data_IF_326049299125
#
_entry.id   IF_326049299125
#
_cell.length_a   1.000
_cell.length_b   1.000
_cell.length_c   1.000
_cell.angle_alpha   90.00
_cell.angle_beta   90.00
_cell.angle_gamma   90.00
#
_symmetry.space_group_name_H-M   'P 1'
#
loop_
_entity.id
_entity.type
_entity.pdbx_description
1 polymer ?
#
# COMPACT_ATOMS: atom_id res chain seq x y z
N UNK A 1 -25.00 -16.76 9.25
CA UNK A 1 -25.51 -15.83 7.93
C UNK A 1 -24.21 -15.82 6.81
N UNK A 2 -24.22 -16.17 5.86
CA UNK A 2 -22.96 -16.21 5.41
C UNK A 2 -22.83 -14.67 4.86
N UNK A 3 -21.17 -13.89 5.06
CA UNK A 3 -21.27 -13.06 4.99
C UNK A 3 -20.46 -12.79 3.30
N UNK A 4 -20.88 -12.22 2.05
CA UNK A 4 -19.96 -12.37 1.37
C UNK A 4 -19.66 -10.76 0.65
N UNK A 5 -18.38 -10.39 0.57
CA UNK A 5 -17.86 -9.24 0.47
C UNK A 5 -18.92 -8.94 -0.31
N UNK A 6 -18.60 -7.86 -1.27
CA UNK A 6 -19.39 -6.99 -2.00
C UNK A 6 -18.43 -6.35 -2.74
N UNK A 7 -18.61 -5.73 -4.47
CA UNK A 7 -18.07 -5.55 -4.78
C UNK A 7 -16.79 -3.81 -4.10
N UNK A 8 -18.00 -3.71 -3.63
CA UNK A 8 -17.81 -1.75 -2.95
C UNK A 8 -17.26 -2.43 -1.76
N UNK A 9 -16.86 -3.06 -0.83
CA UNK A 9 -16.09 -4.04 -0.14
C UNK A 9 -15.12 -3.83 -0.63
N UNK A 10 -14.43 -4.99 -1.54
CA UNK A 10 -13.25 -4.65 -1.81
C UNK A 10 -12.40 -3.26 -2.35
N UNK A 11 -13.42 -2.55 -3.10
CA UNK A 11 -13.08 -1.28 -3.84
C UNK A 11 -12.18 -0.38 -2.16
N UNK A 12 -12.84 -0.18 -1.47
CA UNK A 12 -12.73 0.12 -0.38
C UNK A 12 -11.33 -0.64 0.57
N UNK A 13 -11.59 -2.04 0.16
CA UNK A 13 -10.32 -2.34 0.85
C UNK A 13 -8.80 -1.73 0.04
N UNK A 14 -9.08 -1.94 -1.04
CA UNK A 14 -8.14 -1.44 -1.83
C UNK A 14 -7.51 -0.08 -1.75
N UNK A 15 -8.35 1.05 -1.49
CA UNK A 15 -8.27 2.30 -1.20
C UNK A 15 -7.52 2.24 0.24
N UNK A 16 -7.73 1.57 1.25
CA UNK A 16 -7.04 1.43 2.53
C UNK A 16 -5.68 0.63 2.24
N UNK A 17 -5.65 -0.24 1.25
CA UNK A 17 -4.23 -0.61 1.13
C UNK A 17 -3.49 0.93 0.55
N UNK A 18 -4.10 1.34 -0.56
CA UNK A 18 -3.00 2.42 -0.93
C UNK A 18 -2.83 3.52 -0.08
N UNK A 19 -3.90 4.09 0.79
CA UNK A 19 -3.62 4.77 1.66
C UNK A 19 -2.58 4.37 3.29
N UNK A 20 -2.59 3.43 3.31
CA UNK A 20 -2.04 2.60 4.16
C UNK A 20 -0.46 2.80 3.50
N UNK A 21 -0.47 2.25 2.51
CA UNK A 21 1.29 1.84 1.75
C UNK A 21 1.46 3.19 2.37
N UNK A 22 1.19 4.35 1.53
CA UNK A 22 1.46 5.99 1.32
C UNK A 22 1.89 6.16 2.23
N UNK A 23 1.23 6.18 3.45
CA UNK A 23 1.18 6.65 5.14
C UNK A 23 2.58 5.63 5.15
N UNK A 24 3.17 4.26 5.74
CA UNK A 24 4.27 3.61 5.60
C UNK A 24 5.17 4.15 4.50
N UNK A 25 5.29 4.13 3.39
CA UNK A 25 6.28 4.58 2.69
C UNK A 25 6.78 6.04 3.44
N UNK A 26 6.07 6.93 3.38
CA UNK A 26 6.39 7.90 4.08
C UNK A 26 6.84 8.30 5.00
N UNK A 27 6.82 7.00 6.17
CA UNK A 27 7.54 7.17 7.35
C UNK A 27 8.86 6.91 7.49
N UNK A 28 8.93 5.65 6.25
CA UNK A 28 9.99 4.81 6.38
C UNK A 28 10.96 6.07 5.10
N UNK A 29 10.46 6.32 4.54
CA UNK A 29 11.41 7.20 3.85
C UNK A 29 11.79 8.56 4.25
N UNK A 30 11.08 8.98 5.59
CA UNK A 30 11.74 9.79 6.89
C UNK A 30 12.47 9.33 7.48
N UNK A 31 12.04 7.93 7.84
CA UNK A 31 13.19 7.40 9.14
C UNK A 31 14.86 7.55 7.88
N UNK A 32 15.10 7.06 6.96
CA UNK A 32 15.83 7.34 5.91
C UNK A 32 16.76 8.59 6.26
N UNK A 33 15.59 9.35 5.36
CA UNK A 33 16.65 10.71 5.50
C UNK A 33 17.03 11.56 6.35
N UNK A 34 16.21 11.31 7.72
CA UNK A 34 16.99 11.96 8.99
C UNK A 34 18.04 11.02 9.21
N UNK A 35 18.18 9.52 8.78
CA UNK A 35 19.38 8.69 9.62
C UNK A 35 18.94 8.38 10.66
N UNK A 36 17.93 7.87 10.82
CA UNK A 36 17.25 7.40 11.82
C UNK A 36 17.83 5.46 12.14
N UNK A 37 17.98 5.49 10.38
CA UNK A 37 18.40 4.29 9.96
C UNK A 37 19.24 3.86 9.53
N UNK A 38 20.16 2.62 10.04
CA UNK A 38 21.73 2.44 9.75
C UNK A 38 21.92 1.39 8.53
N UNK A 39 23.01 1.30 7.71
CA UNK A 39 22.78 0.34 6.20
C UNK A 39 22.11 -0.55 6.24
N UNK A 40 22.49 -1.57 7.26
CA UNK A 40 21.43 -2.65 6.96
C UNK A 40 19.90 -2.06 7.16
N UNK A 41 19.61 -1.57 7.96
CA UNK A 41 18.22 -1.20 8.19
C UNK A 41 17.48 -0.54 7.13
N UNK A 42 18.38 0.34 6.68
CA UNK A 42 18.09 1.19 5.30
C UNK A 42 18.01 0.37 4.08
N UNK A 43 18.48 -1.00 4.25
CA UNK A 43 18.26 -1.09 3.30
C UNK A 43 16.73 -2.53 3.19
N UNK A 44 16.43 -2.82 4.20
CA UNK A 44 15.58 -3.28 4.30
C UNK A 44 13.93 -2.85 4.68
N UNK A 45 14.26 -1.22 5.18
CA UNK A 45 13.51 -0.56 4.66
C UNK A 45 12.69 0.14 3.13
N UNK A 46 14.24 -0.07 2.48
CA UNK A 46 13.72 0.39 0.82
C UNK A 46 13.19 -1.00 0.29
N UNK A 47 13.50 -2.05 0.80
CA UNK A 47 13.08 -3.22 0.24
C UNK A 47 11.05 -3.06 0.77
N UNK A 48 11.17 -2.89 2.04
CA UNK A 48 9.58 -2.86 1.90
C UNK A 48 9.14 -1.65 1.46
N UNK A 49 9.78 -0.60 1.25
CA UNK A 49 9.30 0.47 0.22
C UNK A 49 8.76 0.02 -0.90
N UNK A 50 9.49 -0.92 -1.41
CA UNK A 50 9.57 -0.97 -2.75
C UNK A 50 7.89 -2.44 -3.16
N UNK A 51 8.16 -3.35 -1.71
CA UNK A 51 6.83 -3.85 -1.65
C UNK A 51 5.69 -3.24 -1.66
N UNK A 52 5.47 -1.87 -0.79
CA UNK A 52 4.51 -1.10 -0.74
C UNK A 52 4.10 -0.86 -1.79
N UNK A 53 5.58 0.17 -2.86
CA UNK A 53 4.58 0.78 -4.31
C UNK A 53 4.27 -0.68 -4.82
N UNK A 54 4.59 -1.92 -4.99
CA UNK A 54 4.03 -2.69 -5.42
C UNK A 54 2.78 -3.27 -5.57
N UNK A 55 2.02 -2.97 -3.88
CA UNK A 55 1.23 -3.33 -3.07
C UNK A 55 -0.06 -1.80 -3.80
N UNK A 56 0.40 -1.11 -4.15
CA UNK A 56 -0.28 0.37 -4.59
C UNK A 56 -0.66 -0.09 -5.68
N UNK A 57 0.67 -0.23 -6.94
CA UNK A 57 0.40 -0.56 -7.89
C UNK A 57 -0.81 -1.61 -8.03
N UNK A 58 -0.84 -2.85 -7.85
CA UNK A 58 -1.84 -3.48 -7.79
C UNK A 58 -3.04 -3.21 -7.03
N UNK A 59 -3.42 -2.21 -6.29
CA UNK A 59 -4.50 -2.10 -5.82
C UNK A 59 -5.15 -1.12 -6.63
N UNK A 60 -4.16 0.02 -7.36
CA UNK A 60 -4.42 0.29 -8.30
C UNK A 60 -5.32 0.18 -9.48
N UNK A 61 -4.39 -0.81 -10.40
CA UNK A 61 -4.77 -1.96 -11.68
C UNK A 61 -5.97 -1.96 -11.02
N UNK A 62 -6.75 -3.01 -9.92
CA UNK A 62 -8.18 -3.40 -9.57
C UNK A 62 -8.76 -2.51 -9.56
N UNK A 63 -8.56 -1.13 -8.78
CA UNK A 63 -9.50 -0.15 -8.82
C UNK A 63 -9.91 0.01 -10.27
N UNK A 64 -8.95 0.01 -11.13
CA UNK A 64 -9.06 0.63 -12.54
C UNK A 64 -9.93 -0.15 -13.59
N UNK A 65 -9.56 -1.14 -12.87
CA UNK A 65 -10.40 -2.73 -13.84
C UNK A 65 -12.03 -2.81 -13.06
N UNK A 66 -11.80 -2.15 -12.01
CA UNK A 66 -13.40 -2.35 -11.42
C UNK A 66 -14.34 -0.71 -11.12
N UNK A 67 -14.05 0.29 -11.92
CA UNK A 67 -14.17 1.54 -11.76
C UNK A 67 -16.00 1.97 -12.20
N UNK A 68 -16.19 1.33 -13.06
CA UNK A 68 -17.14 1.02 -13.61
C UNK A 68 -18.62 0.07 -13.15
N UNK A 69 -18.22 -0.52 -12.19
CA UNK A 69 -19.08 -1.00 -11.18
C UNK A 69 -20.32 -0.81 -10.59
N UNK A 70 -21.10 -0.88 -11.03
CA UNK A 70 -22.32 0.17 -9.92
C UNK A 70 -23.05 -1.09 -9.08
#
# INVERSE_FOLDING_TARGET
MTFKPSLKTEREKAQMVIDDSIEAISVLDNAIACGFLKDAHSLIAQTWIKEYKSDIENAEIFLDNNKDIK
#
